data_IF_090910590333
#
_entry.id   IF_090910590333
#
_cell.length_a   1.000
_cell.length_b   1.000
_cell.length_c   1.000
_cell.angle_alpha   90.00
_cell.angle_beta   90.00
_cell.angle_gamma   90.00
#
_symmetry.space_group_name_H-M   'P 1'
#
loop_
_entity.id
_entity.type
_entity.pdbx_description
1 polymer ?
#
# COMPACT_ATOMS: atom_id res chain seq x y z
N UNK A 1 13.86 -0.92 -14.67
CA UNK A 1 15.22 -2.14 -14.63
C UNK A 1 14.82 -2.66 -13.01
N UNK A 2 15.24 -3.78 -12.52
CA UNK A 2 15.40 -4.77 -11.71
C UNK A 2 16.01 -4.08 -10.92
N UNK A 3 16.04 -4.44 -9.47
CA UNK A 3 17.03 -4.07 -9.09
C UNK A 3 17.79 -3.03 -8.71
N UNK A 4 16.96 -1.97 -8.51
CA UNK A 4 17.34 -0.57 -8.54
C UNK A 4 16.79 -0.16 -6.73
N UNK A 5 16.75 -1.27 -6.13
CA UNK A 5 16.59 -0.83 -4.27
C UNK A 5 15.01 -0.09 -3.73
N UNK A 6 14.29 -0.84 -4.92
CA UNK A 6 12.87 -0.11 -4.25
C UNK A 6 12.34 -0.42 -3.49
N UNK A 7 12.64 -1.90 -3.24
CA UNK A 7 12.45 -2.66 -1.96
C UNK A 7 13.18 -2.46 -0.65
N UNK A 8 14.30 -2.10 -0.94
CA UNK A 8 15.52 -1.72 0.27
C UNK A 8 14.73 -0.09 0.81
N UNK A 9 14.28 0.33 -0.02
CA UNK A 9 13.68 2.07 0.36
C UNK A 9 12.61 1.82 1.04
N UNK A 10 11.90 0.88 0.31
CA UNK A 10 10.20 0.53 1.51
C UNK A 10 10.60 0.34 2.50
N UNK A 11 11.58 -0.52 2.88
CA UNK A 11 11.69 -1.48 4.22
C UNK A 11 12.58 -0.64 5.05
N UNK A 12 13.03 0.58 4.10
CA UNK A 12 13.73 1.65 5.55
C UNK A 12 12.40 2.48 5.87
N UNK A 13 11.87 2.87 5.00
CA UNK A 13 10.35 3.77 5.31
C UNK A 13 9.73 3.15 5.90
N UNK A 14 9.67 1.94 5.99
CA UNK A 14 8.98 0.77 6.81
C UNK A 14 9.59 0.87 8.33
N UNK A 15 10.31 0.72 8.44
CA UNK A 15 11.40 0.72 9.60
C UNK A 15 11.22 1.75 10.32
N UNK A 16 12.04 3.00 10.26
CA UNK A 16 11.55 4.81 10.14
C UNK A 16 10.46 4.76 11.12
N UNK A 17 8.68 4.05 10.03
CA UNK A 17 7.43 4.44 10.43
C UNK A 17 7.67 3.77 11.87
N UNK A 18 7.76 2.50 11.82
CA UNK A 18 8.32 1.19 13.31
C UNK A 18 8.79 1.95 14.56
N UNK A 19 9.63 3.00 14.21
CA UNK A 19 10.61 3.53 15.11
C UNK A 19 9.87 4.58 15.76
N UNK A 20 8.97 5.62 15.29
CA UNK A 20 7.86 5.95 16.04
C UNK A 20 6.59 5.59 16.22
N UNK A 21 6.96 4.28 16.18
CA UNK A 21 5.68 3.90 17.03
C UNK A 21 4.23 3.74 15.81
N UNK A 22 4.58 4.21 14.43
CA UNK A 22 3.34 3.77 13.28
C UNK A 22 2.99 2.53 13.43
N UNK A 23 1.78 2.57 13.16
CA UNK A 23 1.55 1.31 12.30
C UNK A 23 2.40 1.09 11.14
N UNK A 24 2.20 -0.37 10.15
CA UNK A 24 2.80 -0.20 9.05
C UNK A 24 2.54 -1.40 8.10
N UNK A 25 1.59 -1.25 6.89
CA UNK A 25 1.21 -2.41 6.18
C UNK A 25 2.08 -2.02 4.85
N UNK A 26 2.19 -3.24 5.07
CA UNK A 26 3.16 -3.87 3.51
C UNK A 26 2.28 -4.71 2.51
N UNK A 27 2.44 -4.24 1.70
CA UNK A 27 1.79 -5.05 0.75
C UNK A 27 2.69 -5.27 -1.35
N UNK A 28 2.57 -5.99 -1.77
CA UNK A 28 2.72 -6.14 -2.94
C UNK A 28 1.32 -6.17 -3.62
N UNK A 29 0.99 -4.98 -5.14
CA UNK A 29 0.34 -4.82 -5.77
C UNK A 29 -0.33 -6.07 -6.69
N UNK A 30 -1.04 -6.61 -5.90
CA UNK A 30 -1.54 -8.06 -6.79
C UNK A 30 -3.05 -7.79 -6.64
N UNK A 31 -3.79 -8.78 -7.12
CA UNK A 31 -5.47 -9.04 -7.18
C UNK A 31 -5.51 -9.23 -5.59
N UNK A 32 -6.69 -8.15 -5.20
CA UNK A 32 -7.32 -8.11 -3.86
C UNK A 32 -6.16 -7.36 -2.73
N UNK A 33 -5.86 -6.77 -3.52
CA UNK A 33 -5.14 -6.06 -2.06
C UNK A 33 -5.89 -4.93 -1.42
N UNK A 34 -6.46 -4.71 -1.99
CA UNK A 34 -7.65 -3.83 -0.82
C UNK A 34 -8.17 -4.65 0.15
N UNK A 35 -8.73 -6.17 -0.26
CA UNK A 35 -9.08 -7.05 0.74
C UNK A 35 -8.06 -7.23 1.77
N UNK A 36 -6.56 -6.97 1.28
CA UNK A 36 -5.64 -8.09 2.09
C UNK A 36 -4.87 -6.69 3.20
N UNK A 37 -4.99 -5.54 2.72
CA UNK A 37 -5.29 -4.45 3.63
C UNK A 37 -5.91 -4.43 4.54
N UNK A 38 -7.09 -4.09 4.52
CA UNK A 38 -8.74 -4.33 5.21
C UNK A 38 -8.50 -5.72 6.18
N UNK A 39 -7.48 -6.57 5.95
CA UNK A 39 -7.46 -7.93 6.87
C UNK A 39 -6.65 -7.49 7.27
N UNK A 40 -6.01 -6.65 7.13
CA UNK A 40 -4.06 -6.63 8.54
C UNK A 40 -4.62 -5.53 9.16
N UNK A 41 -5.84 -4.56 8.64
CA UNK A 41 -6.04 -3.43 9.78
C UNK A 41 -6.98 -3.98 10.59
N UNK A 42 -7.72 -4.91 10.32
CA UNK A 42 -8.88 -5.10 10.80
C UNK A 42 -8.66 -7.25 11.06
N UNK A 43 -8.05 -7.50 11.85
CA UNK A 43 -7.68 -9.05 12.27
C UNK A 43 -9.13 -9.90 12.40
N UNK A 44 -9.90 -9.40 13.29
CA UNK A 44 -11.01 -9.45 14.00
C UNK A 44 -11.89 -10.15 12.52
N UNK A 45 -12.04 -9.27 11.66
CA UNK A 45 -12.55 -9.43 10.54
C UNK A 45 -13.07 -10.92 9.48
N UNK A 46 -11.88 -11.26 10.03
CA UNK A 46 -11.33 -12.82 9.13
C UNK A 46 -12.81 -14.10 9.80
N UNK A 47 -12.50 -13.88 11.05
CA UNK A 47 -13.80 -14.60 11.80
C UNK A 47 -14.88 -14.78 11.64
N UNK A 48 -15.48 -13.43 11.12
CA UNK A 48 -17.17 -13.09 10.83
C UNK A 48 -17.36 -14.30 9.04
N UNK A 49 -16.23 -14.24 8.31
CA UNK A 49 -16.39 -14.64 6.75
C UNK A 49 -16.09 -16.08 7.27
N UNK A 50 -15.36 -16.82 8.11
CA UNK A 50 -15.21 -18.36 8.55
C UNK A 50 -16.50 -19.21 8.57
N UNK A 51 -17.23 -18.34 8.80
CA UNK A 51 -19.06 -19.29 9.05
C UNK A 51 -19.49 -18.62 8.19
N UNK A 52 -19.24 -19.18 6.90
CA UNK A 52 -20.30 -19.12 5.73
C UNK A 52 -20.71 -20.66 5.63
N UNK A 53 -21.81 -21.03 5.97
CA UNK A 53 -22.40 -22.25 5.81
C UNK A 53 -22.97 -22.19 4.04
N UNK A 54 -22.42 -23.45 3.62
CA UNK A 54 -22.71 -23.38 1.90
C UNK A 54 -24.25 -23.45 1.50
N UNK A 55 -24.62 -22.31 1.48
CA UNK A 55 -26.60 -22.30 0.50
C UNK A 55 -26.20 -22.05 -0.56
N UNK A 56 -26.80 -23.74 -1.21
CA UNK A 56 -26.88 -23.89 -2.66
C UNK A 56 -27.74 -22.97 -3.08
N UNK A 57 -27.15 -21.72 -3.79
CA UNK A 57 -27.69 -21.27 -4.76
C UNK A 57 -26.95 -20.27 -5.85
N UNK A 58 -26.32 -20.46 -6.67
CA UNK A 58 -25.68 -19.71 -7.72
C UNK A 58 -25.48 -18.87 -8.09
N UNK A 59 -24.51 -18.09 -6.88
CA UNK A 59 -23.63 -16.64 -6.94
C UNK A 59 -22.50 -17.36 -7.19
N UNK A 60 -21.66 -16.62 -8.11
CA UNK A 60 -20.44 -17.12 -8.44
C UNK A 60 -19.48 -15.92 -7.72
N UNK A 61 -18.71 -17.13 -6.88
CA UNK A 61 -17.94 -16.67 -6.07
C UNK A 61 -16.48 -15.63 -6.45
N UNK A 62 -16.77 -14.40 -7.14
CA UNK A 62 -15.99 -13.83 -7.80
C UNK A 62 -15.51 -12.18 -8.03
N UNK A 63 -17.08 -11.37 -7.33
CA UNK A 63 -17.14 -10.00 -7.39
C UNK A 63 -17.22 -9.72 -5.98
N UNK A 64 -15.77 -9.42 -5.25
CA UNK A 64 -15.92 -8.71 -4.35
C UNK A 64 -15.80 -7.25 -4.66
N UNK A 65 -17.13 -6.85 -4.15
CA UNK A 65 -17.91 -5.41 -3.91
C UNK A 65 -17.11 -4.70 -4.04
N UNK A 66 -15.82 -3.94 -4.64
CA UNK A 66 -15.25 -2.85 -4.52
C UNK A 66 -16.17 -1.46 -4.43
N UNK A 67 -17.29 -1.81 -4.41
CA UNK A 67 -17.96 -0.23 -4.00
C UNK A 67 -17.78 -0.86 -1.94
N UNK A 68 -17.80 -1.47 -1.80
CA UNK A 68 -18.23 -1.83 -0.61
C UNK A 68 -16.75 -2.09 0.59
N UNK A 69 -15.94 -2.19 0.09
CA UNK A 69 -14.40 -2.32 0.76
C UNK A 69 -13.76 -0.24 0.55
N UNK A 70 -13.97 0.29 -0.45
CA UNK A 70 -14.01 1.51 -0.02
C UNK A 70 -13.99 2.33 1.51
N UNK A 71 -15.06 2.47 1.73
CA UNK A 71 -15.55 3.04 2.92
C UNK A 71 -15.32 1.84 4.02
N UNK A 72 -15.47 0.82 3.87
CA UNK A 72 -14.40 -0.31 4.94
C UNK A 72 -12.92 0.01 5.38
N UNK A 73 -12.01 0.46 4.03
CA UNK A 73 -10.78 0.84 4.21
C UNK A 73 -10.57 2.09 4.92
N UNK A 74 -11.41 2.85 4.52
CA UNK A 74 -11.17 4.15 5.12
C UNK A 74 -11.65 4.09 7.11
N UNK A 75 -12.55 3.84 7.05
CA UNK A 75 -13.18 3.30 8.60
C UNK A 75 -12.76 2.95 9.23
N UNK A 76 -11.04 1.73 8.82
CA UNK A 76 -10.32 0.65 9.12
C UNK A 76 -9.30 1.60 9.48
N UNK A 77 -8.71 2.25 8.87
CA UNK A 77 -7.69 3.20 8.73
C UNK A 77 -7.48 4.30 9.81
N UNK A 78 -8.49 4.79 9.83
CA UNK A 78 -9.04 6.15 10.56
C UNK A 78 -9.09 5.24 12.22
N UNK A 79 -9.88 3.89 12.19
CA UNK A 79 -9.73 3.15 13.64
C UNK A 79 -8.80 3.04 13.82
N UNK A 80 -7.51 2.49 12.99
CA UNK A 80 -6.63 2.08 13.45
C UNK A 80 -5.67 2.93 14.21
N UNK A 81 -5.49 4.51 13.40
CA UNK A 81 -5.05 5.52 13.61
C UNK A 81 -5.03 6.17 14.87
N UNK A 82 -6.49 6.15 15.21
CA UNK A 82 -7.25 6.79 16.48
C UNK A 82 -7.13 5.72 17.80
N UNK A 83 -6.93 4.38 17.58
CA UNK A 83 -6.91 3.19 18.09
C UNK A 83 -4.83 3.56 18.95
N UNK A 84 -4.27 3.87 17.98
CA UNK A 84 -2.78 3.63 18.37
C UNK A 84 -1.88 5.04 18.47
N UNK A 85 -2.87 6.00 18.45
CA UNK A 85 -2.42 7.44 18.93
C UNK A 85 -1.44 7.76 18.02
N UNK A 86 -0.94 6.83 17.16
CA UNK A 86 0.36 7.55 15.98
C UNK A 86 -0.31 6.78 14.89
N UNK A 87 0.86 7.22 13.43
CA UNK A 87 0.46 7.17 11.98
C UNK A 87 0.36 6.14 12.01
N UNK A 88 -0.23 5.98 10.47
CA UNK A 88 -0.24 4.50 9.70
C UNK A 88 0.41 4.96 8.49
N UNK A 89 1.50 4.04 8.17
CA UNK A 89 1.86 3.82 7.16
C UNK A 89 1.93 2.70 5.91
N UNK A 90 1.47 2.96 5.02
CA UNK A 90 1.28 2.12 3.71
C UNK A 90 2.42 1.70 2.65
N UNK A 91 2.97 1.03 2.36
CA UNK A 91 3.98 0.55 1.24
C UNK A 91 3.28 -0.25 0.39
N UNK A 92 3.34 0.10 -1.09
CA UNK A 92 3.12 -1.12 -2.39
C UNK A 92 4.50 -0.79 -2.82
N UNK A 93 4.50 -2.29 -2.90
CA UNK A 93 5.27 -2.87 -3.74
C UNK A 93 5.06 -3.29 -5.26
N UNK A 94 5.82 -2.91 -6.81
CA UNK A 94 5.31 -3.48 -7.84
C UNK A 94 4.13 -3.02 -8.45
N UNK A 95 3.54 -1.92 -7.99
CA UNK A 95 2.58 -1.08 -8.52
C UNK A 95 1.81 -1.10 -9.95
N UNK A 96 3.00 -1.28 -10.57
CA UNK A 96 2.42 -1.96 -12.21
C UNK A 96 1.41 -2.59 -12.02
N UNK A 97 1.37 -3.86 -11.44
CA UNK A 97 0.82 -5.34 -11.58
C UNK A 97 -0.35 -5.52 -10.47
N UNK A 98 -0.95 -4.11 -9.96
CA UNK A 98 -2.48 -3.89 -9.31
C UNK A 98 -3.22 -3.83 -11.10
N UNK A 99 -4.68 -4.38 -10.02
CA UNK A 99 -5.79 -3.97 -10.66
C UNK A 99 -6.02 -2.15 -10.55
N UNK A 100 -5.82 -1.34 -11.77
CA UNK A 100 -6.57 0.25 -11.78
C UNK A 100 -7.29 0.27 -10.84
N UNK A 101 -8.87 -0.36 -10.88
CA UNK A 101 -9.54 -0.13 -10.08
C UNK A 101 -9.21 -0.28 -8.40
N UNK A 102 -8.59 -0.65 -7.44
CA UNK A 102 -8.10 -1.27 -6.67
C UNK A 102 -6.85 0.10 -6.07
N UNK A 103 -6.24 0.16 -6.56
CA UNK A 103 -5.38 1.45 -6.81
C UNK A 103 -6.05 2.24 -6.42
N UNK A 104 -7.12 2.71 -7.45
CA UNK A 104 -7.96 3.63 -7.37
C UNK A 104 -8.86 4.07 -5.88
N UNK A 105 -9.50 2.66 -5.27
CA UNK A 105 -9.91 2.40 -3.88
C UNK A 105 -9.32 3.21 -3.01
N UNK A 106 -8.17 2.16 -3.39
CA UNK A 106 -7.37 3.03 -1.88
C UNK A 106 -6.77 4.00 -1.81
N UNK A 107 -6.26 4.75 -3.01
CA UNK A 107 -5.66 5.85 -3.02
C UNK A 107 -7.31 6.86 -2.61
N UNK A 108 -8.71 6.73 -2.99
CA UNK A 108 -9.97 7.59 -2.26
C UNK A 108 -9.69 7.45 -1.01
N UNK A 109 -8.98 5.81 -0.36
CA UNK A 109 -9.71 6.17 1.47
C UNK A 109 -8.27 7.14 1.93
N UNK A 110 -7.22 6.68 0.87
CA UNK A 110 -6.31 7.72 2.04
C UNK A 110 -6.54 9.20 1.78
N UNK A 111 -6.86 9.13 0.56
CA UNK A 111 -7.51 11.07 0.29
C UNK A 111 -8.36 11.33 1.49
N UNK A 112 -9.28 10.55 1.64
CA UNK A 112 -10.30 10.85 2.69
C UNK A 112 -9.78 11.07 4.49
N UNK A 113 -9.25 10.19 4.78
CA UNK A 113 -8.24 9.73 6.00
C UNK A 113 -7.60 11.19 5.90
N UNK A 114 -6.51 12.11 4.74
CA UNK A 114 -6.13 13.19 5.20
C UNK A 114 -6.87 13.94 5.08
N UNK A 115 -8.09 14.02 4.41
CA UNK A 115 -8.54 14.99 4.66
C UNK A 115 -9.40 15.13 5.76
N UNK A 116 -9.36 14.18 6.80
CA UNK A 116 -9.71 14.12 8.32
C UNK A 116 -8.69 14.89 9.35
N UNK A 117 -7.52 15.16 8.77
CA UNK A 117 -6.03 15.45 9.37
C UNK A 117 -5.80 14.22 10.44
N UNK A 118 -5.55 13.19 9.63
CA UNK A 118 -4.92 12.20 9.92
C UNK A 118 -4.06 11.86 9.93
N UNK A 119 -2.57 11.43 10.57
CA UNK A 119 -1.28 10.79 10.03
C UNK A 119 -1.54 9.92 9.53
N UNK A 120 -1.50 9.80 8.26
CA UNK A 120 -1.52 8.54 7.05
C UNK A 120 -0.24 9.10 6.11
N UNK A 121 0.28 8.17 5.88
CA UNK A 121 1.62 7.83 5.08
C UNK A 121 1.46 7.09 3.91
N UNK A 122 1.72 7.17 2.48
CA UNK A 122 2.05 6.31 1.50
C UNK A 122 3.24 6.41 0.94
N UNK A 123 3.72 5.03 0.61
CA UNK A 123 4.66 5.12 -0.56
C UNK A 123 4.41 4.00 -1.76
N UNK A 124 4.45 4.48 -2.99
CA UNK A 124 4.05 3.69 -3.63
C UNK A 124 5.49 3.29 -4.62
N UNK A 125 6.03 2.09 -5.04
CA UNK A 125 6.95 1.35 -5.79
C UNK A 125 6.46 1.11 -7.24
N UNK A 126 7.13 1.36 -8.16
CA UNK A 126 6.82 0.57 -9.39
C UNK A 126 7.85 0.93 -10.73
N UNK A 127 7.52 0.21 -11.74
CA UNK A 127 8.38 0.89 -12.10
C UNK A 127 7.68 2.10 -13.22
N UNK A 128 8.32 3.31 -13.78
CA UNK A 128 8.28 4.48 -13.95
C UNK A 128 7.22 4.91 -15.32
N UNK A 129 7.27 4.23 -16.24
CA UNK A 129 6.55 4.27 -17.46
C UNK A 129 4.78 4.01 -16.81
N UNK A 130 4.88 2.83 -15.63
CA UNK A 130 3.84 2.56 -15.09
C UNK A 130 3.05 3.77 -14.12
N UNK A 131 4.20 3.85 -13.37
CA UNK A 131 3.74 5.45 -12.28
C UNK A 131 3.18 6.46 -12.85
N UNK A 132 4.41 6.80 -14.37
CA UNK A 132 3.40 7.53 -14.68
C UNK A 132 2.05 7.94 -15.53
N UNK A 133 1.61 6.28 -15.85
CA UNK A 133 0.79 6.40 -16.66
C UNK A 133 -0.70 6.07 -15.13
N UNK A 134 -0.45 5.83 -13.99
CA UNK A 134 -1.29 5.95 -13.01
C UNK A 134 -1.33 7.79 -12.59
N UNK A 135 -0.51 8.07 -12.56
CA UNK A 135 -0.41 9.51 -12.22
C UNK A 135 -1.25 10.10 -12.78
N UNK A 136 -0.93 10.30 -14.18
CA UNK A 136 -1.70 11.01 -15.41
C UNK A 136 -2.79 10.88 -15.89
N UNK A 137 -3.04 9.55 -15.01
CA UNK A 137 -4.95 9.11 -15.10
C UNK A 137 -5.48 9.93 -14.64
N UNK A 138 -6.86 10.51 -15.62
CA UNK A 138 -7.95 11.21 -15.31
C UNK A 138 -8.53 11.12 -13.72
N UNK A 139 -8.60 9.97 -13.14
CA UNK A 139 -8.93 9.21 -12.06
C UNK A 139 -8.27 9.46 -10.58
N UNK A 140 -7.29 9.73 -10.67
CA UNK A 140 -5.95 9.70 -9.82
C UNK A 140 -5.28 10.97 -9.31
N UNK A 141 -6.12 11.94 -9.65
CA UNK A 141 -5.56 13.75 -9.50
C UNK A 141 -5.09 13.89 -8.19
N UNK A 142 -5.19 12.98 -6.71
CA UNK A 142 -4.86 13.06 -5.89
C UNK A 142 -2.96 12.77 -5.94
N UNK A 143 -2.57 11.81 -6.24
CA UNK A 143 -1.77 10.86 -6.70
C UNK A 143 -0.52 12.28 -7.30
N UNK A 144 -0.81 12.88 -8.17
CA UNK A 144 -0.19 13.69 -8.72
C UNK A 144 0.63 14.85 -7.42
N UNK A 145 -0.37 15.03 -6.28
CA UNK A 145 0.34 15.66 -5.13
C UNK A 145 1.75 14.61 -4.50
N UNK A 146 1.92 13.51 -4.49
CA UNK A 146 2.90 12.45 -4.27
C UNK A 146 3.87 13.28 -4.54
N UNK A 147 5.10 12.87 -4.03
CA UNK A 147 6.34 13.30 -3.92
C UNK A 147 7.58 12.44 -5.11
N UNK A 148 7.81 12.49 -6.39
CA UNK A 148 8.07 11.54 -7.09
C UNK A 148 9.52 11.19 -6.69
N UNK A 149 10.04 9.90 -6.55
CA UNK A 149 11.44 10.09 -6.30
C UNK A 149 12.02 8.78 -7.21
N UNK A 150 12.95 9.02 -8.38
CA UNK A 150 13.44 8.16 -9.30
C UNK A 150 14.63 7.45 -8.53
N UNK A 151 14.85 6.42 -8.36
CA UNK A 151 15.73 5.39 -8.18
C UNK A 151 16.67 5.20 -9.35
N UNK A 152 17.74 5.50 -9.34
CA UNK A 152 18.90 5.35 -10.54
C UNK A 152 19.55 3.98 -9.92
N UNK A 153 20.00 3.92 -11.04
CA UNK A 153 21.37 2.41 -10.52
C UNK A 153 22.68 3.32 -9.84
N UNK A 154 22.57 2.02 -8.70
CA UNK A 154 24.06 2.61 -8.36
C UNK A 154 25.34 2.38 -9.01
N UNK A 155 26.08 3.18 -8.60
CA UNK A 155 27.25 2.68 -9.37
C UNK A 155 28.22 1.89 -9.03
N UNK A 156 28.89 1.27 -9.95
CA UNK A 156 29.52 0.12 -9.10
C UNK A 156 30.41 0.11 -8.47
N UNK A 157 31.45 1.12 -8.45
CA UNK A 157 32.56 1.53 -6.98
C UNK A 157 31.66 2.36 -6.20
N UNK A 158 30.52 2.20 -5.85
CA UNK A 158 29.52 2.70 -4.73
C UNK A 158 29.45 1.05 -4.24
N UNK A 159 28.68 0.54 -4.93
CA UNK A 159 28.55 -1.09 -4.36
C UNK A 159 29.86 -1.66 -3.77
N UNK A 160 30.91 -1.63 -4.47
CA UNK A 160 32.28 -2.75 -3.85
C UNK A 160 32.26 -1.86 -2.73
N UNK A 161 32.32 -0.27 -2.78
CA UNK A 161 32.91 0.00 -1.31
C UNK A 161 31.91 -0.47 -0.03
N UNK A 162 30.74 -0.62 -0.49
CA UNK A 162 29.52 -0.88 0.47
C UNK A 162 29.85 -2.61 0.90
N UNK A 163 30.24 -3.03 0.19
CA UNK A 163 30.48 -4.61 -0.02
C UNK A 163 31.69 -4.77 1.50
N UNK A 164 33.08 -4.08 0.66
CA UNK A 164 34.24 -4.22 1.20
C UNK A 164 34.25 -3.44 3.21
N UNK A 165 32.74 -2.29 3.55
CA UNK A 165 32.85 -1.87 4.49
C UNK A 165 31.72 -2.77 5.18
N UNK A 166 31.30 -3.92 4.46
CA UNK A 166 30.34 -4.95 5.36
C UNK A 166 31.42 -6.29 5.40
N UNK A 167 32.00 -6.53 4.97
CA UNK A 167 33.28 -7.99 5.31
C UNK A 167 34.29 -7.79 6.40
N UNK A 168 34.94 -6.34 6.99
CA UNK A 168 35.23 -6.44 8.30
C UNK A 168 34.26 -6.23 8.99
#
# INVERSE_FOLDING_TARGET
VRGTGKTVLLDECSRLAQSRGWTVIKEVATEGLCQRILEQLQPKFQAKHARFEPTVAGISIGSIDIERIGPSLRDAMRQTISKNGNGLLITLDEVQDAELDEVRTLSIAIQQVIGEDLDIAFVFAGLPSKIESIINGKTLTFLRRALPFDLKAVAVTEVSYSLEETIE
#
